data_IF_113334007738
#
_entry.id   IF_113334007738
#
_cell.length_a   1.000
_cell.length_b   1.000
_cell.length_c   1.000
_cell.angle_alpha   90.00
_cell.angle_beta   90.00
_cell.angle_gamma   90.00
#
_symmetry.space_group_name_H-M   'P 1'
#
loop_
_entity.id
_entity.type
_entity.pdbx_description
1 polymer ?
#
# COMPACT_ATOMS: atom_id res chain seq x y z
N UNK A 1 -28.93 2.97 -7.06
CA UNK A 1 -28.58 3.03 -5.91
C UNK A 1 -27.09 2.17 -5.59
N UNK A 2 -26.59 0.70 -6.22
CA UNK A 2 -26.08 0.02 -6.78
C UNK A 2 -24.47 0.29 -7.31
N UNK A 3 -25.41 1.21 -8.93
CA UNK A 3 -24.07 1.28 -9.92
C UNK A 3 -23.67 2.63 -9.14
N UNK A 4 -24.31 3.17 -8.66
CA UNK A 4 -23.37 4.79 -7.66
C UNK A 4 -22.37 4.18 -6.61
N UNK A 5 -22.70 3.58 -6.06
CA UNK A 5 -22.02 2.51 -4.82
C UNK A 5 -21.00 1.83 -5.36
N UNK A 6 -21.00 1.32 -6.47
CA UNK A 6 -19.68 0.62 -7.53
C UNK A 6 -19.02 1.60 -8.39
N UNK A 7 -19.30 3.09 -8.71
CA UNK A 7 -18.87 4.39 -8.80
C UNK A 7 -17.78 4.98 -8.01
N UNK A 8 -18.67 5.03 -7.01
CA UNK A 8 -17.56 5.17 -5.86
C UNK A 8 -16.84 4.99 -4.60
N UNK A 9 -16.95 3.27 -5.28
CA UNK A 9 -15.83 2.40 -4.95
C UNK A 9 -14.72 2.70 -5.69
N UNK A 10 -14.60 3.04 -6.95
CA UNK A 10 -13.89 2.79 -8.06
C UNK A 10 -13.34 4.03 -7.75
N UNK A 11 -13.72 5.04 -7.51
CA UNK A 11 -13.27 6.75 -7.39
C UNK A 11 -12.23 6.59 -6.06
N UNK A 12 -12.86 5.92 -5.29
CA UNK A 12 -11.87 5.60 -4.09
C UNK A 12 -11.09 4.72 -4.10
N UNK A 13 -10.55 3.85 -4.65
CA UNK A 13 -9.86 3.17 -5.31
C UNK A 13 -8.65 3.75 -6.29
N UNK A 14 -9.07 4.73 -7.08
CA UNK A 14 -8.47 6.05 -7.98
C UNK A 14 -7.63 6.96 -7.17
N UNK A 15 -7.98 7.36 -6.12
CA UNK A 15 -8.36 8.56 -5.66
C UNK A 15 -7.02 8.24 -4.24
N UNK A 16 -6.97 7.25 -4.00
CA UNK A 16 -5.54 5.96 -2.85
C UNK A 16 -5.03 5.81 -4.14
N UNK A 17 -3.96 7.05 -4.14
CA UNK A 17 -2.40 6.67 -4.50
C UNK A 17 -1.78 5.80 -3.65
N UNK A 18 -2.14 5.05 -2.86
CA UNK A 18 -1.43 4.41 -2.36
C UNK A 18 -1.31 2.79 -2.51
N UNK A 19 -0.35 2.21 -2.70
CA UNK A 19 -0.13 0.56 -3.36
C UNK A 19 -0.32 0.00 -2.37
N UNK A 20 -1.49 -0.21 -1.32
CA UNK A 20 -1.65 -0.15 0.24
C UNK A 20 -2.72 -1.11 -0.22
N UNK A 21 -2.58 -2.84 0.07
CA UNK A 21 -3.99 -3.61 0.54
C UNK A 21 -4.60 -2.84 1.49
N UNK A 22 -5.97 -3.06 1.43
CA UNK A 22 -7.06 -2.99 2.25
C UNK A 22 -6.78 -3.74 3.39
N UNK A 23 -6.59 -3.54 4.57
CA UNK A 23 -6.17 -4.03 5.43
C UNK A 23 -7.42 -4.25 6.60
N UNK A 24 -8.43 -4.83 6.36
CA UNK A 24 -10.05 -4.88 7.18
C UNK A 24 -9.35 -5.35 8.64
N UNK A 25 -10.36 -4.86 9.88
CA UNK A 25 -10.14 -5.73 10.91
C UNK A 25 -10.57 -6.97 11.03
N UNK A 26 -9.62 -7.58 11.68
CA UNK A 26 -9.47 -9.12 11.57
C UNK A 26 -10.31 -10.02 12.40
N UNK A 27 -11.21 -9.10 13.24
CA UNK A 27 -12.49 -9.91 13.86
C UNK A 27 -13.51 -10.06 13.72
N UNK A 28 -14.74 -11.10 13.78
CA UNK A 28 -16.08 -10.70 12.95
C UNK A 28 -16.58 -9.85 14.78
N UNK A 29 -17.89 -9.16 14.37
CA UNK A 29 -18.44 -8.75 15.75
C UNK A 29 -17.75 -7.17 16.51
N UNK A 30 -16.54 -6.73 15.63
CA UNK A 30 -15.84 -5.88 16.55
C UNK A 30 -17.13 -4.64 16.89
N UNK A 31 -16.63 -3.99 18.13
CA UNK A 31 -17.43 -2.88 18.33
C UNK A 31 -17.28 -1.47 17.27
N UNK A 32 -18.14 -0.61 17.43
CA UNK A 32 -18.06 0.68 16.33
C UNK A 32 -16.47 1.54 17.00
N UNK A 33 -16.52 1.63 18.53
CA UNK A 33 -15.55 2.07 18.60
C UNK A 33 -14.32 1.39 18.71
N UNK A 34 -13.77 0.08 18.70
CA UNK A 34 -12.75 -0.80 17.87
C UNK A 34 -12.33 -0.32 16.95
N UNK A 35 -13.23 -0.43 15.84
CA UNK A 35 -13.23 -0.64 14.42
C UNK A 35 -12.36 1.14 14.27
N UNK A 36 -13.05 1.94 15.04
CA UNK A 36 -12.77 3.15 15.14
C UNK A 36 -11.63 3.76 15.12
N UNK A 37 -11.03 2.78 16.20
CA UNK A 37 -9.88 2.56 17.14
C UNK A 37 -8.51 2.11 16.00
N UNK A 38 -8.98 1.03 15.54
CA UNK A 38 -8.10 0.45 14.30
C UNK A 38 -7.48 0.81 13.18
N UNK A 39 -8.68 1.61 12.31
CA UNK A 39 -8.67 2.87 11.24
C UNK A 39 -7.81 3.89 11.74
N UNK A 40 -8.14 4.27 12.76
CA UNK A 40 -7.34 5.51 13.34
C UNK A 40 -5.63 4.97 13.65
N UNK A 41 -5.63 3.94 14.00
CA UNK A 41 -3.99 3.18 14.31
C UNK A 41 -3.19 3.26 13.30
N UNK A 42 -3.93 2.95 12.12
CA UNK A 42 -3.56 2.89 10.42
C UNK A 42 -3.66 3.90 9.89
N UNK A 43 -3.24 5.67 10.65
CA UNK A 43 -3.17 6.52 10.17
C UNK A 43 -3.97 7.22 9.04
N UNK A 44 -5.23 6.05 8.78
CA UNK A 44 -6.53 6.88 7.56
C UNK A 44 -6.54 8.18 7.86
N UNK A 45 -6.95 8.89 7.27
CA UNK A 45 -7.78 10.17 7.42
C UNK A 45 -9.20 10.12 7.31
N UNK A 46 -9.75 10.87 8.50
CA UNK A 46 -11.09 10.84 8.82
C UNK A 46 -12.27 10.56 7.51
N UNK A 47 -11.99 10.91 6.37
CA UNK A 47 -12.66 10.51 5.34
C UNK A 47 -12.33 8.83 5.03
N UNK A 48 -10.90 8.75 4.76
CA UNK A 48 -10.66 7.24 4.71
C UNK A 48 -11.32 6.06 5.95
N UNK A 49 -11.37 6.81 6.89
CA UNK A 49 -11.69 5.77 8.19
C UNK A 49 -13.54 5.54 7.90
N UNK A 50 -14.19 6.61 7.50
CA UNK A 50 -15.41 6.88 6.83
C UNK A 50 -16.22 5.89 5.51
N UNK A 51 -14.78 5.61 5.11
CA UNK A 51 -14.78 5.43 3.69
C UNK A 51 -14.97 3.75 3.95
N UNK A 52 -13.56 3.20 5.33
CA UNK A 52 -13.54 1.87 5.33
C UNK A 52 -14.58 1.29 6.28
N UNK A 53 -15.40 2.27 6.90
CA UNK A 53 -16.34 1.70 8.18
C UNK A 53 -18.13 1.39 7.21
N UNK A 54 -17.65 2.43 5.90
CA UNK A 54 -18.84 2.22 4.93
C UNK A 54 -19.30 0.87 3.87
N UNK A 55 -17.73 0.93 3.64
CA UNK A 55 -17.37 -0.43 2.41
C UNK A 55 -16.98 -1.69 3.02
N UNK A 56 -16.17 -1.73 3.76
CA UNK A 56 -15.73 -2.90 4.47
C UNK A 56 -16.87 -3.60 5.96
N UNK A 57 -17.26 -2.63 6.80
CA UNK A 57 -18.11 -2.91 7.77
C UNK A 57 -19.72 -2.65 7.63
N UNK A 58 -19.58 -1.85 6.56
CA UNK A 58 -21.14 -1.68 6.23
C UNK A 58 -22.01 -0.42 7.64
N UNK A 59 -21.31 0.10 8.35
CA UNK A 59 -21.40 0.96 8.99
C UNK A 59 -21.85 2.44 8.43
N UNK A 60 -22.48 3.11 8.51
CA UNK A 60 -22.82 4.50 7.85
C UNK A 60 -22.48 5.02 8.92
N UNK A 61 -21.63 6.30 8.92
CA UNK A 61 -21.15 7.36 9.72
C UNK A 61 -21.80 8.84 9.29
N UNK A 62 -22.03 9.72 10.12
CA UNK A 62 -21.57 11.58 9.50
C UNK A 62 -20.02 11.82 9.75
N UNK A 63 -19.35 12.44 9.53
CA UNK A 63 -18.26 13.08 9.84
C UNK A 63 -18.24 14.00 11.41
N UNK A 64 -19.22 14.38 12.04
CA UNK A 64 -19.69 14.61 13.09
C UNK A 64 -19.33 13.73 14.04
N UNK A 65 -20.27 12.61 13.66
CA UNK A 65 -20.35 11.55 14.75
C UNK A 65 -18.87 10.96 15.07
N UNK A 66 -17.87 10.96 14.07
CA UNK A 66 -16.78 10.13 14.10
C UNK A 66 -15.97 11.03 14.49
N UNK A 67 -15.91 12.47 14.29
CA UNK A 67 -15.13 13.18 15.66
C UNK A 67 -15.73 13.21 16.82
N UNK A 68 -16.87 13.00 17.42
CA UNK A 68 -17.04 12.72 18.32
C UNK A 68 -16.88 11.45 18.98
N UNK A 69 -16.58 10.41 18.32
CA UNK A 69 -15.70 9.48 18.92
C UNK A 69 -14.34 8.86 18.99
N UNK A 70 -14.02 10.03 18.45
CA UNK A 70 -12.46 10.44 18.50
C UNK A 70 -12.13 11.16 19.67
N UNK A 71 -12.74 11.94 19.38
CA UNK A 71 -12.62 12.39 20.77
C UNK A 71 -13.21 12.33 22.26
N UNK A 72 -13.99 11.31 22.33
CA UNK A 72 -14.64 10.48 23.66
C UNK A 72 -13.28 9.14 23.75
N UNK A 73 -12.72 8.45 22.42
CA UNK A 73 -11.55 7.65 22.90
C UNK A 73 -10.40 8.35 22.91
N UNK A 74 -10.17 9.55 23.14
CA UNK A 74 -8.93 10.34 23.40
C UNK A 74 -7.27 10.26 22.14
N UNK A 75 -8.26 9.99 20.87
CA UNK A 75 -7.69 9.24 19.55
C UNK A 75 -7.41 10.80 18.98
N UNK A 76 -5.98 11.05 19.43
CA UNK A 76 -5.39 12.46 18.55
C UNK A 76 -3.82 11.83 17.72
N UNK A 77 -3.93 13.11 16.95
CA UNK A 77 -2.34 12.03 15.76
C UNK A 77 -1.45 13.52 16.70
N UNK A 78 -1.77 14.68 17.00
CA UNK A 78 -0.51 15.70 17.13
C UNK A 78 -0.51 15.54 18.79
N UNK A 79 0.72 15.82 18.73
CA UNK A 79 1.46 16.10 20.03
C UNK A 79 2.49 15.14 20.92
N UNK A 80 2.56 13.61 20.48
CA UNK A 80 3.01 13.09 21.10
C UNK A 80 4.12 12.23 20.39
N UNK A 81 5.31 12.34 20.46
CA UNK A 81 6.22 12.15 18.68
C UNK A 81 7.23 11.54 20.61
N UNK A 82 8.16 10.82 19.84
CA UNK A 82 9.32 9.46 20.42
C UNK A 82 10.32 10.52 20.24
N UNK A 83 11.03 10.41 21.26
CA UNK A 83 12.82 11.07 21.02
C UNK A 83 12.88 10.93 19.85
N UNK A 84 13.37 12.13 19.57
CA UNK A 84 14.45 12.06 18.31
C UNK A 84 15.35 10.62 17.85
N UNK A 85 15.91 10.33 18.86
CA UNK A 85 17.10 8.89 19.29
C UNK A 85 16.37 7.63 18.19
N UNK A 86 15.04 7.91 19.37
CA UNK A 86 14.14 6.48 18.73
C UNK A 86 14.08 6.37 17.35
N UNK A 87 13.55 7.45 17.06
CA UNK A 87 12.86 7.72 15.69
C UNK A 87 14.37 7.36 14.95
N UNK A 88 15.27 8.60 14.90
CA UNK A 88 16.18 7.92 14.21
C UNK A 88 17.13 6.33 14.21
N UNK A 89 17.36 5.71 15.39
CA UNK A 89 17.54 3.85 15.19
C UNK A 89 16.58 3.31 14.54
N UNK A 90 15.58 3.93 14.67
CA UNK A 90 14.27 2.75 14.14
C UNK A 90 13.83 3.21 12.15
N UNK A 91 14.42 4.09 11.84
CA UNK A 91 14.89 4.45 10.64
C UNK A 91 15.84 3.56 10.24
N UNK A 92 16.85 4.19 10.79
CA UNK A 92 18.46 2.95 10.29
C UNK A 92 18.22 1.57 9.89
N UNK A 93 17.09 0.89 11.00
CA UNK A 93 16.71 -0.55 11.61
C UNK A 93 16.03 -0.75 10.39
N UNK A 94 15.26 0.13 9.69
CA UNK A 94 14.10 -0.32 8.65
C UNK A 94 15.00 -0.17 7.54
N UNK A 95 15.91 0.78 7.34
CA UNK A 95 16.89 0.81 6.17
C UNK A 95 17.25 -0.46 6.05
N UNK A 96 17.99 -0.92 7.19
CA UNK A 96 18.43 -2.55 7.34
C UNK A 96 18.13 -3.52 6.54
N UNK A 97 16.40 -3.45 6.76
CA UNK A 97 15.56 -4.52 6.37
C UNK A 97 15.29 -4.25 4.91
N UNK A 98 15.79 -2.90 4.25
CA UNK A 98 15.57 -2.96 2.63
C UNK A 98 14.45 -1.62 2.50
N UNK A 99 14.03 -0.75 3.42
CA UNK A 99 13.39 0.13 3.29
C UNK A 99 14.01 1.38 3.07
N UNK A 100 15.27 1.11 2.89
CA UNK A 100 16.09 2.45 2.09
C UNK A 100 15.86 3.55 0.66
N UNK A 101 15.26 2.47 0.15
CA UNK A 101 15.04 3.34 -1.28
C UNK A 101 13.32 3.92 -1.11
N UNK A 102 12.36 3.96 0.56
CA UNK A 102 11.49 4.08 0.75
C UNK A 102 10.66 6.01 0.75
N UNK A 103 10.30 6.72 0.41
CA UNK A 103 10.30 8.24 0.42
C UNK A 103 9.83 8.31 2.01
N UNK A 104 9.98 9.31 2.86
CA UNK A 104 9.80 10.02 3.53
C UNK A 104 8.20 9.57 4.54
N UNK A 105 7.14 9.38 3.58
CA UNK A 105 6.00 9.32 3.37
C UNK A 105 5.80 7.85 3.97
N UNK A 106 5.83 7.25 3.08
CA UNK A 106 6.34 5.88 3.47
C UNK A 106 6.94 5.42 4.92
N UNK A 107 8.26 5.79 4.92
CA UNK A 107 8.84 5.48 6.37
C UNK A 107 7.99 5.97 7.27
N UNK A 108 7.57 6.80 7.59
CA UNK A 108 6.43 7.95 8.23
C UNK A 108 5.37 6.60 9.20
N UNK A 109 4.52 6.21 7.73
CA UNK A 109 3.75 5.01 7.84
C UNK A 109 4.36 3.46 8.69
N UNK A 110 5.37 3.48 8.16
CA UNK A 110 6.40 2.35 8.70
C UNK A 110 6.20 2.49 10.21
N UNK A 111 7.09 3.87 10.43
CA UNK A 111 7.09 3.66 12.18
C UNK A 111 6.39 4.14 12.85
N UNK A 112 5.23 5.12 12.54
CA UNK A 112 3.84 4.80 13.18
C UNK A 112 2.99 3.60 13.22
N UNK A 113 3.16 2.86 12.25
CA UNK A 113 2.12 1.52 12.36
C UNK A 113 2.89 0.38 12.69
N UNK A 114 4.24 -0.01 11.87
CA UNK A 114 4.53 -1.30 12.32
C UNK A 114 5.80 -1.59 13.29
N UNK A 115 6.32 0.11 13.62
CA UNK A 115 7.02 -0.03 14.45
C UNK A 115 6.85 0.43 15.81
N UNK A 116 5.44 1.13 15.78
CA UNK A 116 4.92 1.84 17.14
C UNK A 116 5.55 3.03 17.73
N UNK A 117 6.28 3.66 17.01
CA UNK A 117 7.37 4.94 16.92
C UNK A 117 6.41 5.62 16.35
N UNK A 118 5.95 7.05 17.16
CA UNK A 118 5.12 7.89 17.09
C UNK A 118 5.93 9.21 16.31
N UNK A 119 5.95 9.58 15.30
CA UNK A 119 7.15 10.60 14.83
C UNK A 119 5.87 11.49 13.98
N UNK A 120 6.11 12.92 13.80
CA UNK A 120 5.47 13.55 12.97
C UNK A 120 6.05 13.84 11.73
N UNK A 121 5.53 13.21 9.80
CA UNK A 121 6.06 13.88 8.49
C UNK A 121 7.24 14.92 8.63
N UNK A 122 7.58 15.38 9.10
CA UNK A 122 8.47 16.55 9.58
C UNK A 122 9.83 15.77 10.12
N UNK A 123 9.39 15.78 11.10
CA UNK A 123 10.52 14.90 11.95
C UNK A 123 11.02 13.89 11.00
N UNK A 124 10.34 13.38 10.45
CA UNK A 124 11.29 12.28 9.48
C UNK A 124 11.57 12.80 8.43
N UNK A 125 10.90 13.33 7.72
CA UNK A 125 11.67 13.98 6.54
C UNK A 125 12.94 15.01 7.09
N UNK A 126 12.86 15.37 8.42
CA UNK A 126 14.46 16.15 8.26
C UNK A 126 15.59 15.05 8.95
N UNK A 127 15.15 14.55 9.42
CA UNK A 127 15.43 13.21 9.98
C UNK A 127 16.26 12.04 8.77
N UNK A 128 15.59 11.91 7.80
CA UNK A 128 16.33 11.06 6.92
C UNK A 128 16.97 12.02 6.16
N UNK A 129 16.56 13.77 6.10
CA UNK A 129 17.67 14.49 4.93
C UNK A 129 18.68 14.60 6.02
N UNK A 130 18.70 14.10 7.29
CA UNK A 130 20.47 14.02 7.71
C UNK A 130 20.92 12.57 7.46
N UNK A 131 19.82 11.71 7.41
CA UNK A 131 20.81 10.43 7.47
C UNK A 131 21.20 9.96 5.84
N UNK A 132 20.50 10.32 5.00
CA UNK A 132 20.66 10.39 3.61
C UNK A 132 20.27 11.33 2.85
N UNK A 133 20.99 12.06 2.69
CA UNK A 133 21.20 13.46 2.00
C UNK A 133 21.03 12.62 0.32
N UNK A 134 21.71 12.19 0.15
CA UNK A 134 21.77 11.90 -1.19
C UNK A 134 20.95 10.95 -1.99
N UNK A 135 20.08 10.51 -1.30
CA UNK A 135 19.05 9.24 -1.67
C UNK A 135 18.06 10.62 -1.88
N UNK A 136 17.60 11.63 -1.16
CA UNK A 136 16.96 12.70 -0.75
C UNK A 136 17.00 13.64 -2.00
N UNK A 137 18.66 14.12 -2.09
CA UNK A 137 18.63 14.53 -3.25
C UNK A 137 18.11 13.68 -4.82
N UNK A 138 18.54 12.59 -4.70
CA UNK A 138 18.62 11.77 -6.03
C UNK A 138 16.77 11.97 -6.05
N UNK A 139 15.90 11.59 -5.37
CA UNK A 139 14.27 11.66 -5.36
C UNK A 139 14.20 13.56 -6.13
N UNK A 140 14.88 14.41 -5.26
CA UNK A 140 13.83 15.72 -5.53
C UNK A 140 14.31 16.01 -7.03
N UNK A 141 15.59 15.57 -8.04
CA UNK A 141 15.91 15.86 -9.38
C UNK A 141 14.56 15.03 -10.02
N UNK A 142 14.01 14.55 -9.58
CA UNK A 142 12.88 13.59 -10.55
C UNK A 142 13.07 12.97 -11.54
N UNK A 143 14.06 12.64 -11.53
CA UNK A 143 14.54 11.32 -12.31
C UNK A 143 14.08 10.06 -12.12
N UNK A 144 13.55 8.96 -13.13
CA UNK A 144 13.52 8.22 -13.37
C UNK A 144 14.85 7.34 -13.17
N UNK A 145 15.53 6.66 -12.12
CA UNK A 145 16.30 5.92 -12.32
C UNK A 145 15.87 4.47 -12.33
N UNK A 146 16.46 3.73 -13.92
CA UNK A 146 16.47 2.62 -13.76
C UNK A 146 17.05 1.94 -12.87
N UNK A 147 16.33 1.00 -12.11
CA UNK A 147 16.97 -0.21 -11.47
C UNK A 147 17.65 -0.76 -12.30
N UNK A 148 18.80 -1.15 -11.91
CA UNK A 148 19.92 -2.06 -12.63
C UNK A 148 19.16 -3.65 -11.67
N UNK A 149 18.74 -4.57 -12.73
CA UNK A 149 18.64 -5.72 -12.05
C UNK A 149 19.43 -6.74 -12.55
N UNK A 150 19.60 -7.31 -11.53
CA UNK A 150 20.96 -8.40 -11.35
C UNK A 150 20.30 -9.34 -11.27
N UNK A 151 20.25 -10.29 -12.30
CA UNK A 151 19.62 -11.82 -12.32
C UNK A 151 20.41 -12.84 -12.14
N UNK A 152 20.73 -13.57 -11.02
CA UNK A 152 21.80 -14.62 -10.78
C UNK A 152 22.29 -15.78 -11.75
N UNK A 153 21.47 -15.64 -12.68
CA UNK A 153 21.29 -16.65 -13.87
C UNK A 153 19.96 -16.76 -14.63
N UNK A 154 19.33 -17.53 -15.59
CA UNK A 154 18.69 -17.92 -16.63
C UNK A 154 17.55 -18.93 -15.45
N UNK A 155 16.54 -18.13 -15.22
CA UNK A 155 15.44 -18.96 -14.77
C UNK A 155 15.36 -18.43 -13.13
N UNK A 156 16.23 -17.88 -12.69
CA UNK A 156 16.44 -17.18 -11.26
C UNK A 156 15.40 -16.23 -10.69
N UNK A 157 14.58 -15.62 -11.97
CA UNK A 157 13.63 -14.62 -11.62
C UNK A 157 12.67 -14.67 -12.98
N UNK A 158 11.74 -14.95 -12.60
CA UNK A 158 10.59 -14.74 -13.91
C UNK A 158 9.49 -13.03 -13.48
N UNK A 159 9.71 -12.13 -14.10
CA UNK A 159 8.69 -11.18 -14.13
C UNK A 159 7.52 -11.35 -15.40
N UNK A 160 6.53 -12.01 -14.46
CA UNK A 160 5.49 -11.87 -15.02
C UNK A 160 4.41 -10.32 -14.68
N UNK A 161 3.74 -9.67 -15.94
CA UNK A 161 2.96 -8.66 -16.17
C UNK A 161 1.64 -8.95 -17.00
N UNK A 162 1.04 -8.13 -17.03
CA UNK A 162 -0.64 -8.19 -17.67
C UNK A 162 -0.60 -6.80 -18.66
N UNK A 163 -1.17 -7.00 -19.90
CA UNK A 163 -1.34 -6.16 -21.00
C UNK A 163 -2.82 -5.45 -20.97
N UNK A 164 -3.38 -4.82 -20.43
CA UNK A 164 -4.65 -4.61 -20.33
C UNK A 164 -5.28 -3.76 -21.17
N UNK A 165 -4.74 -3.09 -21.94
CA UNK A 165 -4.65 -2.37 -23.45
C UNK A 165 -5.70 -2.43 -24.50
N UNK A 166 -6.08 -4.32 -24.28
CA UNK A 166 -6.96 -5.06 -25.98
C UNK A 166 -8.54 -4.99 -24.65
N UNK A 167 -8.13 -5.03 -23.19
CA UNK A 167 -9.63 -5.15 -22.28
C UNK A 167 -10.76 -4.59 -22.83
N UNK A 168 -10.95 -3.38 -23.38
CA UNK A 168 -12.12 -2.78 -24.06
C UNK A 168 -12.81 -3.37 -25.26
N UNK A 169 -11.97 -4.70 -25.80
CA UNK A 169 -12.30 -5.82 -26.80
C UNK A 169 -12.16 -7.37 -25.97
N UNK A 170 -12.44 -7.14 -24.87
CA UNK A 170 -12.40 -8.19 -24.07
C UNK A 170 -10.93 -9.22 -24.38
N UNK A 171 -9.26 -8.90 -24.22
CA UNK A 171 -8.55 -9.60 -24.66
C UNK A 171 -7.83 -9.37 -23.40
N UNK A 172 -7.47 -9.62 -22.78
CA UNK A 172 -6.04 -9.49 -21.48
C UNK A 172 -5.49 -10.14 -21.95
N UNK A 173 -3.82 -9.65 -21.75
CA UNK A 173 -2.68 -10.68 -22.64
C UNK A 173 -1.79 -10.76 -21.70
N UNK A 174 -1.51 -11.84 -20.76
CA UNK A 174 -0.68 -12.34 -19.81
C UNK A 174 0.58 -12.97 -20.62
N UNK A 175 1.81 -12.27 -19.79
CA UNK A 175 3.12 -12.83 -20.39
C UNK A 175 4.01 -12.73 -19.26
N UNK A 176 5.04 -14.14 -19.34
CA UNK A 176 6.73 -14.07 -18.22
C UNK A 176 7.67 -13.50 -19.38
N UNK A 177 8.49 -12.90 -18.76
CA UNK A 177 9.57 -12.30 -19.11
C UNK A 177 10.75 -13.23 -18.19
N UNK A 178 11.79 -13.89 -18.31
CA UNK A 178 13.02 -13.75 -17.38
C UNK A 178 13.78 -13.08 -17.34
N UNK A 179 14.23 -12.73 -16.14
CA UNK A 179 14.70 -12.02 -14.97
C UNK A 179 16.20 -11.57 -15.96
N UNK A 180 17.09 -12.52 -15.62
CA UNK A 180 18.00 -12.81 -16.70
C UNK A 180 18.33 -12.74 -18.35
N UNK A 181 17.65 -13.42 -18.99
CA UNK A 181 17.94 -13.52 -20.35
C UNK A 181 17.00 -12.71 -21.34
N UNK A 182 15.96 -11.98 -20.86
CA UNK A 182 15.40 -11.05 -20.91
C UNK A 182 14.39 -11.62 -22.03
N UNK A 183 14.42 -13.31 -22.31
CA UNK A 183 13.87 -14.16 -23.39
C UNK A 183 11.80 -13.87 -22.97
N UNK A 184 11.25 -13.89 -23.33
CA UNK A 184 9.75 -13.87 -23.04
C UNK A 184 9.46 -15.60 -23.13
N UNK A 185 8.81 -16.05 -21.74
CA UNK A 185 8.97 -17.44 -21.64
C UNK A 185 7.98 -17.98 -22.01
N UNK A 186 6.65 -16.89 -22.05
CA UNK A 186 5.06 -17.18 -22.62
C UNK A 186 4.36 -16.44 -22.86
N UNK A 187 3.56 -16.03 -23.53
CA UNK A 187 2.47 -14.83 -23.46
C UNK A 187 1.13 -15.85 -24.32
N UNK A 188 0.71 -15.17 -23.21
CA UNK A 188 -0.97 -16.08 -23.43
C UNK A 188 -2.10 -14.68 -23.63
N UNK A 189 -3.26 -14.73 -24.28
CA UNK A 189 -4.52 -13.48 -24.61
C UNK A 189 -5.66 -14.58 -23.94
N UNK A 190 -5.96 -13.81 -22.83
CA UNK A 190 -7.04 -14.41 -22.14
C UNK A 190 -8.57 -13.63 -22.45
N UNK A 191 -9.52 -14.59 -23.09
CA UNK A 191 -10.51 -13.63 -23.70
C UNK A 191 -11.67 -14.20 -22.44
N UNK A 192 -12.46 -13.58 -21.67
CA UNK A 192 -13.13 -13.39 -20.98
C UNK A 192 -14.62 -14.09 -21.13
N UNK A 193 -14.74 -15.28 -21.74
CA UNK A 193 -15.77 -15.74 -22.36
C UNK A 193 -16.40 -15.96 -20.58
N UNK A 194 -17.86 -15.82 -20.89
CA UNK A 194 -18.63 -15.94 -19.40
C UNK A 194 -18.44 -17.05 -19.00
N UNK A 195 -18.29 -17.95 -18.91
CA UNK A 195 -17.55 -18.89 -18.10
C UNK A 195 -15.82 -19.53 -18.01
N UNK A 196 -15.99 -19.90 -16.90
CA UNK A 196 -14.81 -20.91 -16.24
C UNK A 196 -13.96 -19.96 -15.45
N UNK A 197 -13.55 -19.72 -14.30
CA UNK A 197 -12.55 -19.86 -13.27
C UNK A 197 -11.80 -20.97 -13.50
N UNK A 198 -10.52 -20.40 -14.08
CA UNK A 198 -9.45 -21.37 -14.35
C UNK A 198 -8.66 -21.89 -12.98
N UNK A 199 -8.80 -22.76 -11.91
CA UNK A 199 -8.22 -22.86 -11.32
C UNK A 199 -6.77 -23.25 -11.76
N UNK A 200 -5.53 -22.77 -10.74
CA UNK A 200 -3.84 -22.86 -10.92
C UNK A 200 -3.50 -24.25 -11.22
N UNK A 201 -3.46 -24.99 -12.14
CA UNK A 201 -2.75 -25.71 -12.54
C UNK A 201 -1.42 -26.01 -11.96
N UNK A 202 -0.91 -26.06 -10.31
CA UNK A 202 0.07 -26.29 -10.28
C UNK A 202 1.17 -27.37 -10.85
N UNK A 203 2.30 -26.63 -11.21
CA UNK A 203 2.96 -27.86 -11.65
C UNK A 203 4.11 -28.03 -10.83
N UNK A 204 3.53 -29.57 -9.88
CA UNK A 204 4.53 -30.50 -9.42
C UNK A 204 4.31 -31.61 -11.26
N UNK A 205 6.07 -31.34 -11.55
CA UNK A 205 6.87 -32.14 -11.48
C UNK A 205 7.89 -31.65 -12.22
N UNK A 206 9.42 -31.66 -11.97
CA UNK A 206 10.96 -32.10 -12.70
C UNK A 206 11.12 -30.96 -13.76
#
# INVERSE_FOLDING_TARGET
>A
MAIHMIEMIILICLCATTVHAIVPYPRNGASLDELVAYYFSLLYTQNEILGFLLFVDNVMLRKRTLKRILRRLNLRRRGIENPLVDIGSKIIDLRRFGYDQVGYRTMWRLLNTFCGVHATQETVRLTLTVIDTDGVNARRRRRLIRRSKHSRGPNYCLHVDGYDKLKPFGISIHGCMDGFSRKIMWLTPVIPTKTHVTLLVTTSNI
#
